data_IF_948487800366
#
_entry.id   IF_948487800366
#
_cell.length_a   1.000
_cell.length_b   1.000
_cell.length_c   1.000
_cell.angle_alpha   90.00
_cell.angle_beta   90.00
_cell.angle_gamma   90.00
#
_symmetry.space_group_name_H-M   'P 1'
#
loop_
_entity.id
_entity.type
_entity.pdbx_description
1 polymer ?
#
# COMPACT_ATOMS: atom_id res chain seq x y z
N UNK A 1 -54.71 -26.73 -16.80
CA UNK A 1 -53.58 -27.03 -15.86
C UNK A 1 -52.50 -26.33 -16.89
N UNK A 2 -51.94 -25.29 -16.35
CA UNK A 2 -50.24 -24.41 -16.44
C UNK A 2 -49.82 -24.19 -15.52
N UNK A 3 -48.57 -24.85 -15.47
CA UNK A 3 -48.17 -24.52 -14.45
C UNK A 3 -46.62 -23.88 -15.52
N UNK A 4 -46.17 -22.50 -15.16
CA UNK A 4 -44.90 -22.34 -15.91
C UNK A 4 -43.85 -22.06 -14.84
N UNK A 5 -42.81 -22.40 -15.23
CA UNK A 5 -41.27 -22.76 -14.50
C UNK A 5 -41.26 -21.64 -14.18
N UNK A 6 -40.76 -21.50 -12.81
CA UNK A 6 -39.80 -20.24 -12.12
C UNK A 6 -38.62 -20.64 -12.49
N UNK A 7 -37.56 -19.76 -13.62
CA UNK A 7 -36.19 -20.05 -13.61
C UNK A 7 -35.78 -19.15 -12.79
N UNK A 8 -34.77 -19.95 -11.96
CA UNK A 8 -33.90 -19.36 -11.04
C UNK A 8 -32.54 -19.48 -11.63
N UNK A 9 -32.34 -18.28 -12.08
CA UNK A 9 -30.81 -17.72 -12.16
C UNK A 9 -30.04 -17.93 -10.73
N UNK A 10 -28.84 -18.70 -11.01
CA UNK A 10 -27.64 -19.26 -9.88
C UNK A 10 -26.74 -18.36 -10.48
N UNK A 11 -26.62 -17.20 -9.43
CA UNK A 11 -25.68 -16.48 -9.51
C UNK A 11 -24.18 -17.20 -9.17
N UNK A 12 -23.41 -17.51 -9.76
CA UNK A 12 -22.11 -18.32 -9.63
C UNK A 12 -21.11 -17.19 -9.34
N UNK A 13 -21.09 -17.18 -8.06
CA UNK A 13 -20.19 -15.63 -7.33
C UNK A 13 -18.97 -16.24 -7.93
N UNK A 14 -18.26 -15.51 -8.93
CA UNK A 14 -16.68 -15.95 -9.18
C UNK A 14 -15.40 -15.71 -8.24
N UNK A 15 -15.36 -16.48 -7.22
CA UNK A 15 -14.44 -16.11 -6.06
C UNK A 15 -12.94 -15.67 -6.76
N UNK A 16 -12.78 -14.80 -7.14
CA UNK A 16 -11.71 -14.47 -7.87
C UNK A 16 -10.30 -15.07 -6.58
N UNK A 17 -9.75 -15.52 -7.23
CA UNK A 17 -8.76 -16.66 -6.57
C UNK A 17 -7.64 -14.52 -6.57
N UNK A 18 -7.13 -14.79 -5.34
CA UNK A 18 -5.86 -13.59 -5.70
C UNK A 18 -4.38 -14.28 -5.70
N UNK A 19 -4.09 -13.50 -6.77
CA UNK A 19 -2.54 -13.77 -6.98
C UNK A 19 -1.56 -13.58 -5.82
N UNK A 20 -2.02 -13.34 -4.84
CA UNK A 20 -0.80 -13.04 -3.83
C UNK A 20 -1.04 -14.08 -2.60
N UNK A 21 -0.14 -13.75 -1.55
CA UNK A 21 -0.21 -14.88 -0.42
C UNK A 21 -0.83 -14.15 0.53
N UNK A 22 -1.26 -14.99 0.91
CA UNK A 22 -2.84 -14.80 2.29
C UNK A 22 -1.92 -13.23 3.08
N UNK A 23 -0.73 -13.38 3.61
CA UNK A 23 0.05 -12.67 4.24
C UNK A 23 0.11 -11.12 3.54
N UNK A 24 -0.64 -10.97 2.49
CA UNK A 24 -0.47 -9.82 1.73
C UNK A 24 -1.92 -9.56 1.45
N UNK A 25 -2.63 -10.29 0.57
CA UNK A 25 -3.88 -9.94 0.32
C UNK A 25 -4.91 -9.72 0.91
N UNK A 26 -4.31 -10.28 2.52
CA UNK A 26 -5.39 -9.22 3.40
C UNK A 26 -5.28 -7.92 3.74
N UNK A 27 -4.49 -7.51 3.73
CA UNK A 27 -4.16 -5.83 3.43
C UNK A 27 -5.11 -5.01 2.41
N UNK A 28 -5.22 -6.08 1.33
CA UNK A 28 -6.10 -5.08 -0.02
C UNK A 28 -7.25 -4.43 0.61
N UNK A 29 -8.07 -4.31 1.59
CA UNK A 29 -9.02 -3.72 1.65
C UNK A 29 -8.60 -2.60 2.36
N UNK A 30 -7.52 -2.81 3.16
CA UNK A 30 -6.80 -1.27 3.66
C UNK A 30 -6.01 -0.51 2.98
N UNK A 31 -5.72 -1.07 1.86
CA UNK A 31 -4.93 -0.72 0.85
C UNK A 31 -5.95 0.44 -0.12
N UNK A 32 -7.25 -0.60 -0.36
CA UNK A 32 -8.01 0.25 -1.01
C UNK A 32 -8.60 1.68 -0.51
N UNK A 33 -9.02 1.95 0.93
CA UNK A 33 -9.10 2.79 1.58
C UNK A 33 -8.19 4.39 1.39
N UNK A 34 -7.06 3.62 1.60
CA UNK A 34 -5.71 4.47 1.06
C UNK A 34 -5.36 5.02 -0.44
N UNK A 35 -5.39 4.28 -1.28
CA UNK A 35 -4.83 4.13 -2.96
C UNK A 35 -6.40 3.92 -4.09
N UNK A 36 -6.28 4.67 -4.62
CA UNK A 36 -7.40 4.31 -5.75
C UNK A 36 -7.25 2.69 -6.82
N UNK A 37 -7.92 2.28 -6.83
CA UNK A 37 -8.46 0.78 -7.11
C UNK A 37 -7.35 0.59 -8.13
N UNK A 38 -7.01 1.60 -9.31
CA UNK A 38 -6.17 1.38 -10.05
C UNK A 38 -4.58 0.99 -9.68
N UNK A 39 -3.98 1.43 -8.53
CA UNK A 39 -2.76 0.94 -7.87
C UNK A 39 -2.75 0.17 -6.96
N UNK A 40 -4.17 -1.07 -6.39
CA UNK A 40 -4.55 -1.97 -5.61
C UNK A 40 -3.04 -3.15 -5.95
N UNK A 41 -3.12 -2.97 -6.98
CA UNK A 41 -2.29 -3.98 -7.92
C UNK A 41 -0.88 -3.86 -7.14
N UNK A 42 -0.48 -2.96 -8.11
CA UNK A 42 0.97 -1.93 -7.98
C UNK A 42 1.43 -2.30 -6.33
N UNK A 43 0.93 -1.77 -5.11
CA UNK A 43 0.62 -1.69 -3.99
C UNK A 43 0.98 -2.91 -3.12
N UNK A 44 -0.16 -4.15 -2.95
CA UNK A 44 0.54 -5.47 -2.83
C UNK A 44 1.82 -5.80 -3.32
N UNK A 45 2.17 -5.69 -4.78
CA UNK A 45 3.42 -6.38 -5.44
C UNK A 45 4.22 -5.88 -4.73
N UNK A 46 4.39 -4.50 -4.44
CA UNK A 46 5.25 -4.10 -3.84
C UNK A 46 5.67 -4.78 -2.62
N UNK A 47 4.53 -4.91 -2.05
CA UNK A 47 4.40 -5.24 -0.11
C UNK A 47 4.72 -6.44 -0.29
N UNK A 48 4.57 -7.31 -1.03
CA UNK A 48 4.89 -8.57 -1.45
C UNK A 48 6.32 -8.80 -1.42
N UNK A 49 6.93 -8.13 -2.28
CA UNK A 49 8.71 -7.82 -2.35
C UNK A 49 9.56 -7.38 -0.94
N UNK A 50 8.90 -6.43 -0.92
CA UNK A 50 9.44 -5.32 0.38
C UNK A 50 9.04 -5.98 1.98
N UNK A 51 8.59 -6.47 2.19
CA UNK A 51 7.87 -7.13 3.77
C UNK A 51 7.22 -8.75 3.98
N UNK A 52 6.84 -9.15 2.69
CA UNK A 52 5.91 -10.46 2.35
C UNK A 52 4.62 -10.23 3.26
N UNK A 53 4.26 -8.96 3.53
CA UNK A 53 2.98 -8.40 3.88
C UNK A 53 3.23 -8.65 5.54
N UNK A 54 4.22 -9.14 6.26
CA UNK A 54 4.40 -8.39 7.40
C UNK A 54 5.10 -7.09 8.25
N UNK A 55 4.04 -5.96 8.95
CA UNK A 55 4.24 -4.48 9.29
C UNK A 55 5.33 -4.84 10.38
N UNK A 56 5.71 -5.58 10.58
CA UNK A 56 6.83 -5.48 11.93
C UNK A 56 8.66 -5.69 10.84
N UNK A 57 8.39 -5.61 9.62
CA UNK A 57 9.93 -6.11 8.92
C UNK A 57 10.38 -4.76 9.20
N UNK A 58 11.52 -4.50 9.85
CA UNK A 58 12.92 -3.25 10.03
C UNK A 58 14.27 -3.92 9.22
N UNK A 59 14.39 -3.01 8.53
CA UNK A 59 15.96 -3.43 7.29
C UNK A 59 16.82 -2.16 7.84
N UNK A 60 18.00 -2.17 8.01
CA UNK A 60 19.16 -1.04 8.48
C UNK A 60 19.80 -0.96 7.32
N UNK A 61 19.02 0.43 6.61
CA UNK A 61 19.84 0.57 5.40
C UNK A 61 21.53 1.02 5.20
N UNK A 62 22.31 0.76 4.31
CA UNK A 62 24.12 1.01 4.54
C UNK A 62 24.51 2.12 4.80
N UNK A 63 23.40 3.40 4.84
CA UNK A 63 23.71 4.42 5.07
C UNK A 63 23.33 5.39 6.59
N UNK A 64 22.67 3.81 7.44
CA UNK A 64 22.14 3.82 8.69
C UNK A 64 20.72 4.77 9.27
N UNK A 65 20.25 4.47 7.90
CA UNK A 65 18.74 5.19 8.44
C UNK A 65 17.93 3.42 7.98
N UNK A 66 17.01 3.30 8.91
CA UNK A 66 16.21 2.16 8.38
C UNK A 66 14.76 2.56 7.84
N UNK A 67 14.31 1.41 7.39
CA UNK A 67 12.97 1.03 6.53
C UNK A 67 12.20 -0.12 7.41
N UNK A 68 10.96 0.74 7.48
CA UNK A 68 10.04 -0.08 8.42
C UNK A 68 8.49 -0.56 7.34
N UNK A 69 8.36 -1.47 8.18
CA UNK A 69 6.62 -2.02 7.78
C UNK A 69 6.44 -2.58 6.14
N UNK A 70 5.24 -2.40 6.00
CA UNK A 70 4.71 -3.18 4.85
C UNK A 70 5.35 -2.90 3.37
N UNK A 71 5.50 -1.14 3.45
CA UNK A 71 5.98 -1.05 2.22
C UNK A 71 7.80 -0.32 2.53
N UNK A 72 8.31 -0.92 3.42
CA UNK A 72 9.87 -0.50 3.59
C UNK A 72 9.50 1.05 3.52
N UNK A 73 9.34 1.94 4.53
CA UNK A 73 9.26 3.37 4.36
C UNK A 73 10.58 4.06 5.15
N UNK A 74 11.39 4.11 4.62
CA UNK A 74 12.41 5.27 5.15
C UNK A 74 11.97 7.01 6.03
N UNK A 75 12.17 7.23 6.75
CA UNK A 75 11.58 7.89 7.87
C UNK A 75 12.62 9.32 7.01
N UNK A 76 13.65 9.31 6.87
CA UNK A 76 14.10 10.24 5.85
C UNK A 76 13.41 10.56 4.47
N UNK A 77 12.78 9.96 4.05
CA UNK A 77 12.11 10.45 2.79
C UNK A 77 10.71 11.07 3.22
N UNK A 78 10.21 11.04 4.57
CA UNK A 78 9.05 11.38 5.44
C UNK A 78 9.32 13.04 5.92
N UNK A 79 10.34 13.47 5.71
CA UNK A 79 11.09 14.62 6.53
C UNK A 79 12.26 15.43 5.67
N UNK A 80 13.41 14.44 4.82
CA UNK A 80 14.43 15.29 4.15
C UNK A 80 14.29 15.92 2.91
N UNK A 81 12.86 16.34 2.77
CA UNK A 81 12.01 17.27 1.74
C UNK A 81 11.78 18.73 1.70
N UNK A 82 12.12 18.63 2.87
CA UNK A 82 12.34 20.31 3.36
C UNK A 82 10.95 21.09 3.29
N UNK A 83 9.63 20.26 3.63
CA UNK A 83 8.79 21.05 3.83
C UNK A 83 7.91 20.81 4.58
N UNK A 84 7.92 21.08 6.00
CA UNK A 84 7.09 20.63 7.26
C UNK A 84 5.54 20.43 6.54
N UNK A 85 5.01 21.41 5.46
CA UNK A 85 3.20 21.34 5.25
C UNK A 85 3.48 20.07 4.45
N UNK A 86 4.20 19.22 4.02
CA UNK A 86 3.69 17.98 3.57
C UNK A 86 3.64 16.71 3.89
N UNK A 87 4.71 16.68 5.19
CA UNK A 87 4.85 16.50 6.50
C UNK A 87 3.98 15.94 7.37
N UNK A 88 2.72 17.18 7.25
CA UNK A 88 1.47 17.51 8.35
C UNK A 88 0.53 16.94 7.45
N UNK A 89 0.54 17.47 5.89
CA UNK A 89 -0.71 16.21 5.24
C UNK A 89 -0.57 14.82 5.24
N UNK A 90 0.63 14.65 5.30
CA UNK A 90 0.35 12.83 5.40
C UNK A 90 0.06 12.30 6.29
N UNK A 91 0.33 12.81 7.91
CA UNK A 91 0.15 12.18 9.14
C UNK A 91 -0.05 13.36 10.23
N UNK A 92 -1.20 14.18 9.81
CA UNK A 92 -1.71 15.37 10.51
C UNK A 92 -0.70 15.78 11.88
N UNK A 93 0.42 16.37 10.48
CA UNK A 93 2.04 16.39 12.34
C UNK A 93 1.84 15.48 13.77
N UNK A 94 1.25 14.32 12.91
CA UNK A 94 1.90 13.53 14.50
C UNK A 94 2.78 12.78 14.55
N UNK A 95 3.86 11.81 15.52
CA UNK A 95 4.72 10.96 15.27
C UNK A 95 4.65 9.65 14.55
N UNK A 96 5.36 9.71 13.74
CA UNK A 96 5.03 8.19 12.64
C UNK A 96 5.16 6.75 13.15
N UNK A 97 4.43 5.72 13.38
CA UNK A 97 4.32 4.64 13.72
C UNK A 97 4.52 4.08 12.88
N UNK A 98 5.78 3.69 11.60
CA UNK A 98 5.91 2.73 10.57
C UNK A 98 5.50 1.05 10.61
N UNK A 99 5.25 1.14 11.82
CA UNK A 99 5.22 -0.55 12.23
C UNK A 99 3.28 -0.65 12.15
N UNK A 100 2.27 0.59 12.24
CA UNK A 100 1.21 0.58 12.36
C UNK A 100 0.93 0.00 10.49
N UNK A 101 -0.13 -0.54 10.28
CA UNK A 101 -0.27 -1.09 8.57
C UNK A 101 -0.64 0.44 7.63
N UNK A 102 -1.92 1.14 8.65
CA UNK A 102 -2.45 2.09 8.00
C UNK A 102 -1.67 3.51 7.86
N UNK A 103 -0.84 3.87 8.91
CA UNK A 103 0.05 5.13 9.04
C UNK A 103 1.35 4.44 7.71
N UNK A 104 2.02 3.39 7.55
CA UNK A 104 2.86 3.06 6.39
C UNK A 104 2.15 3.01 5.35
N UNK A 105 1.03 3.03 4.92
CA UNK A 105 0.19 2.74 3.66
C UNK A 105 0.04 4.45 3.44
N UNK A 106 -0.45 4.85 4.16
CA UNK A 106 -0.54 6.62 4.44
C UNK A 106 0.74 7.44 3.83
N UNK A 107 1.96 6.71 4.58
CA UNK A 107 3.17 7.37 4.15
C UNK A 107 3.48 7.38 2.72
N UNK A 108 3.03 6.10 2.76
CA UNK A 108 3.43 5.31 1.34
C UNK A 108 2.64 6.20 -0.05
N UNK A 109 1.66 6.37 0.08
CA UNK A 109 0.39 7.33 -0.51
C UNK A 109 1.40 9.04 -0.70
N UNK A 110 1.45 9.40 0.40
CA UNK A 110 2.13 10.48 0.63
C UNK A 110 3.72 10.29 -0.54
N UNK A 111 4.80 9.60 -0.33
CA UNK A 111 5.26 9.55 -1.68
C UNK A 111 5.21 10.01 -2.66
N UNK A 112 4.13 8.54 -2.92
CA UNK A 112 3.30 8.62 -4.47
C UNK A 112 3.17 9.63 -4.82
N UNK A 113 2.18 10.40 -3.91
CA UNK A 113 1.22 11.82 -4.19
C UNK A 113 3.13 12.76 -4.82
N UNK A 114 3.96 12.79 -4.21
CA UNK A 114 5.47 13.36 -4.25
C UNK A 114 6.06 13.17 -5.24
N UNK A 115 5.99 12.12 -5.94
CA UNK A 115 6.47 11.38 -6.75
C UNK A 115 5.50 12.18 -8.46
N UNK A 116 4.77 11.90 -8.10
CA UNK A 116 3.29 12.89 -9.20
C UNK A 116 3.59 13.91 -9.08
N UNK A 117 3.83 14.83 -8.34
CA UNK A 117 4.09 16.42 -8.11
C UNK A 117 4.92 16.57 -8.91
N UNK A 118 5.57 16.05 -8.98
CA UNK A 118 7.22 16.50 -8.98
C UNK A 118 8.15 15.68 -10.17
N UNK A 119 6.42 15.03 -11.02
CA UNK A 119 7.24 14.20 -12.53
C UNK A 119 8.35 13.63 -12.27
N UNK A 120 8.54 12.75 -11.14
CA UNK A 120 9.18 11.25 -10.76
C UNK A 120 8.68 10.70 -11.72
N UNK A 121 9.44 8.98 -11.76
CA UNK A 121 9.13 8.13 -12.43
C UNK A 121 8.23 7.19 -11.14
N UNK A 122 7.27 6.90 -11.57
CA UNK A 122 6.23 6.17 -10.84
C UNK A 122 7.52 4.94 -10.04
N UNK A 123 6.77 4.84 -8.64
CA UNK A 123 7.51 4.16 -7.84
C UNK A 123 8.98 3.83 -7.80
N UNK A 124 9.74 5.35 -8.35
CA UNK A 124 11.01 5.07 -8.15
C UNK A 124 11.92 5.26 -6.91
N UNK A 125 11.09 5.54 -5.72
CA UNK A 125 11.43 5.59 -4.43
C UNK A 125 11.81 3.97 -3.97
N UNK A 126 10.82 3.26 -5.01
CA UNK A 126 11.21 1.48 -4.20
C UNK A 126 12.29 0.85 -5.04
N UNK A 127 13.10 0.14 -4.26
CA UNK A 127 13.82 -0.73 -5.04
C UNK A 127 12.62 -2.49 -5.80
N UNK A 128 11.91 -2.76 -5.10
CA UNK A 128 10.99 -3.04 -5.44
C UNK A 128 9.83 -2.71 -6.51
N UNK A 129 9.55 -3.08 -7.47
CA UNK A 129 9.03 -2.11 -8.42
C UNK A 129 7.65 -3.48 -8.79
N UNK A 130 6.27 -2.57 -8.65
CA UNK A 130 5.20 -3.34 -9.56
C UNK A 130 5.04 -4.80 -10.19
#
# INVERSE_FOLDING_TARGET
MSAVMLGALSYMSASSQSIYPAEVERWRALVLEVFPEDEVHDVLSVMECESYGDPSVRYMEEWGQESVGLLQINEGWLTGWGDEEWAVRGHDGQSVNLEDPSTNLRAAAFIRHYERVNEKDDWSQWACQP
#
